data_IF_383314704193
#
_entry.id   IF_383314704193
#
_cell.length_a   1.000
_cell.length_b   1.000
_cell.length_c   1.000
_cell.angle_alpha   90.00
_cell.angle_beta   90.00
_cell.angle_gamma   90.00
#
_symmetry.space_group_name_H-M   'P 1'
#
loop_
_entity.id
_entity.type
_entity.pdbx_description
1 polymer ?
#
# COMPACT_ATOMS: atom_id res chain seq x y z
N UNK A 1 -3.16 -15.39 2.17
CA UNK A 1 -1.87 -16.55 1.62
C UNK A 1 -1.33 -16.04 0.72
N UNK A 2 0.08 -16.17 1.70
CA UNK A 2 1.21 -15.67 1.20
C UNK A 2 1.42 -15.89 -0.67
N UNK A 3 1.59 -14.98 -1.81
CA UNK A 3 2.17 -14.92 -2.74
C UNK A 3 3.37 -15.41 -3.21
N UNK A 4 4.27 -15.19 -2.25
CA UNK A 4 5.67 -15.66 -2.98
C UNK A 4 6.12 -16.26 -1.78
N UNK A 5 6.13 -17.27 -2.10
CA UNK A 5 7.09 -17.71 -0.96
C UNK A 5 8.40 -18.51 -1.99
N UNK A 6 9.89 -17.92 -1.77
CA UNK A 6 10.84 -17.83 -2.45
C UNK A 6 11.61 -19.11 -3.12
N UNK A 7 11.06 -20.36 -3.28
CA UNK A 7 10.82 -21.09 -4.39
C UNK A 7 10.14 -21.04 -5.61
N UNK A 8 9.65 -20.17 -6.01
CA UNK A 8 8.98 -20.19 -7.41
C UNK A 8 8.86 -18.92 -8.02
N UNK A 9 8.81 -18.05 -7.56
CA UNK A 9 8.78 -16.82 -8.32
C UNK A 9 10.04 -15.75 -8.71
N UNK A 10 10.61 -15.55 -10.05
CA UNK A 10 11.42 -14.96 -10.53
C UNK A 10 11.82 -13.82 -10.08
N UNK A 11 12.79 -13.31 -10.65
CA UNK A 11 12.93 -11.63 -9.84
C UNK A 11 12.18 -11.06 -10.88
N UNK A 12 11.72 -11.27 -12.19
CA UNK A 12 11.04 -10.50 -13.32
C UNK A 12 9.64 -10.88 -12.87
N UNK A 13 8.85 -12.02 -12.16
CA UNK A 13 8.00 -12.00 -11.85
C UNK A 13 7.54 -11.21 -10.57
N UNK A 14 8.70 -10.98 -9.66
CA UNK A 14 8.31 -10.04 -8.85
C UNK A 14 8.56 -8.37 -9.38
N UNK A 15 9.34 -8.04 -10.29
CA UNK A 15 8.80 -6.82 -10.68
C UNK A 15 8.01 -6.76 -11.10
N UNK A 16 7.25 -7.23 -12.09
CA UNK A 16 6.53 -7.55 -13.39
C UNK A 16 5.14 -6.86 -12.18
N UNK A 17 4.67 -8.06 -10.85
CA UNK A 17 4.03 -7.84 -10.34
C UNK A 17 4.26 -6.11 -9.39
N UNK A 18 5.38 -5.90 -8.81
CA UNK A 18 5.46 -4.41 -8.55
C UNK A 18 5.01 -3.64 -9.21
N UNK A 19 5.37 -3.34 -10.90
CA UNK A 19 4.87 -2.17 -11.47
C UNK A 19 3.48 -2.62 -11.43
N UNK A 20 2.87 -3.76 -11.72
CA UNK A 20 0.97 -3.89 -11.37
C UNK A 20 0.35 -3.19 -10.56
N UNK A 21 1.26 -3.01 -10.13
CA UNK A 21 0.71 -2.53 -8.29
C UNK A 21 0.52 -1.36 -7.96
N UNK A 22 1.76 -0.85 -7.93
CA UNK A 22 2.15 0.80 -8.44
C UNK A 22 1.15 1.41 -8.45
N UNK A 23 1.22 2.64 -7.63
CA UNK A 23 0.41 3.46 -6.90
C UNK A 23 0.25 4.47 -8.13
N UNK A 24 1.53 4.77 -8.87
CA UNK A 24 1.81 5.86 -10.01
C UNK A 24 1.74 4.87 -11.89
N UNK A 25 1.74 3.52 -11.33
CA UNK A 25 2.36 3.17 -12.64
C UNK A 25 1.73 1.75 -12.85
N UNK A 26 0.95 1.41 -11.87
CA UNK A 26 0.16 0.02 -11.71
C UNK A 26 -1.18 0.31 -11.94
N UNK A 27 -2.15 -0.58 -11.52
CA UNK A 27 -3.61 -0.97 -12.43
C UNK A 27 -4.17 0.40 -11.43
N UNK A 28 -4.01 0.81 -10.29
CA UNK A 28 -4.30 2.21 -10.04
C UNK A 28 -4.39 3.61 -10.95
N UNK A 29 -3.15 3.57 -11.82
CA UNK A 29 -2.69 4.40 -12.73
C UNK A 29 -4.04 4.49 -13.99
N UNK A 30 -4.50 3.23 -14.27
CA UNK A 30 -5.22 2.79 -14.81
C UNK A 30 -6.94 3.53 -14.99
N UNK A 31 -7.56 3.77 -13.70
CA UNK A 31 -8.21 4.52 -12.96
C UNK A 31 -7.85 5.79 -12.67
N UNK A 32 -7.16 6.19 -12.30
CA UNK A 32 -6.93 7.35 -11.96
C UNK A 32 -6.10 8.48 -12.41
N UNK A 33 -5.91 9.62 -12.85
CA UNK A 33 -4.81 10.49 -12.76
C UNK A 33 -4.40 11.35 -12.30
N UNK A 34 -3.56 12.13 -12.03
CA UNK A 34 -2.75 12.97 -11.62
C UNK A 34 -2.39 12.01 -9.72
N UNK A 35 -1.96 11.25 -9.39
CA UNK A 35 -2.17 10.94 -8.31
C UNK A 35 -1.02 11.59 -7.20
N UNK A 36 -1.29 12.43 -6.32
CA UNK A 36 -0.59 13.26 -5.56
C UNK A 36 -0.35 12.45 -4.04
N UNK A 37 0.13 11.31 -3.23
CA UNK A 37 0.76 10.97 -1.93
C UNK A 37 0.47 12.21 -1.40
N UNK A 38 -0.19 12.11 -0.18
CA UNK A 38 -0.75 13.19 1.18
C UNK A 38 0.86 12.82 1.71
N UNK A 39 0.93 13.89 2.49
CA UNK A 39 1.83 13.70 3.61
C UNK A 39 1.51 12.45 5.43
N UNK A 40 2.03 12.18 5.47
CA UNK A 40 2.11 10.82 6.48
C UNK A 40 1.84 11.59 7.51
N UNK A 41 0.53 11.82 8.27
CA UNK A 41 -0.03 12.29 9.75
C UNK A 41 -0.46 11.54 10.42
N UNK A 42 -0.44 12.37 11.78
CA UNK A 42 -1.64 11.52 12.32
C UNK A 42 -1.78 9.94 12.16
N UNK A 43 -0.50 8.93 12.28
CA UNK A 43 -0.50 7.96 11.90
C UNK A 43 -0.13 7.08 13.21
N UNK A 44 -0.73 5.34 12.74
CA UNK A 44 -0.38 4.56 13.87
C UNK A 44 0.11 3.27 12.81
N UNK A 45 1.19 2.80 13.49
CA UNK A 45 1.76 1.33 13.13
C UNK A 45 1.10 0.23 13.66
N UNK A 46 0.23 -0.46 13.31
CA UNK A 46 -0.37 -1.63 13.83
C UNK A 46 0.31 -3.14 13.62
N UNK A 47 0.79 -3.67 14.89
CA UNK A 47 0.97 -5.02 14.23
C UNK A 47 -0.14 -6.07 14.28
N UNK A 48 -0.57 -6.70 13.12
CA UNK A 48 -1.52 -7.66 12.96
C UNK A 48 -1.30 -8.88 13.95
N UNK A 49 -2.57 -9.46 14.16
CA UNK A 49 -2.31 -10.98 15.09
C UNK A 49 -0.99 -12.19 14.92
N UNK A 50 -0.74 -12.09 14.10
CA UNK A 50 0.26 -12.84 13.75
C UNK A 50 1.42 -12.53 14.09
N UNK A 51 1.59 -11.24 14.66
CA UNK A 51 2.95 -10.45 15.01
C UNK A 51 4.03 -10.87 13.93
N UNK A 52 3.25 -10.07 12.80
CA UNK A 52 4.57 -10.58 11.43
C UNK A 52 4.38 -9.83 10.30
N UNK A 53 2.87 -9.14 10.64
CA UNK A 53 2.49 -8.44 9.11
C UNK A 53 2.17 -6.76 9.89
N UNK A 54 2.97 -5.81 9.53
CA UNK A 54 2.82 -4.21 10.40
C UNK A 54 1.99 -3.78 9.29
N UNK A 55 0.87 -2.80 9.50
CA UNK A 55 -0.10 -2.00 8.62
C UNK A 55 0.51 -0.78 9.44
N UNK A 56 0.32 0.59 7.97
CA UNK A 56 -0.01 1.83 8.76
C UNK A 56 -1.52 2.35 8.34
N UNK A 57 -1.57 3.18 9.49
CA UNK A 57 -2.76 3.58 9.36
C UNK A 57 -3.06 5.30 9.71
N UNK A 58 -3.80 5.98 9.36
CA UNK A 58 -4.08 7.07 9.34
C UNK A 58 -5.35 7.99 10.04
N UNK A 59 -5.23 8.94 10.52
CA UNK A 59 -6.42 9.59 10.98
C UNK A 59 -6.92 10.36 9.23
N UNK A 60 -8.16 10.37 9.35
CA UNK A 60 -8.92 10.76 7.83
C UNK A 60 -9.44 12.43 8.75
N UNK A 61 -9.93 13.36 7.88
CA UNK A 61 -10.75 14.65 8.42
C UNK A 61 -11.85 14.45 9.59
N UNK A 62 -12.34 13.28 9.77
CA UNK A 62 -13.52 12.53 10.55
C UNK A 62 -12.86 12.49 12.05
N UNK A 63 -11.21 12.35 12.35
CA UNK A 63 -10.93 11.46 13.14
C UNK A 63 -11.06 10.03 13.59
N UNK A 64 -11.57 9.41 12.19
CA UNK A 64 -11.56 7.95 11.85
C UNK A 64 -9.98 7.72 11.27
N UNK A 65 -9.64 6.32 12.04
CA UNK A 65 -9.00 6.15 11.40
C UNK A 65 -9.14 4.69 9.49
N UNK A 66 -8.09 5.36 9.07
CA UNK A 66 -8.28 4.54 7.62
C UNK A 66 -6.80 4.14 7.28
N UNK A 67 -6.91 2.75 7.09
CA UNK A 67 -6.01 2.35 6.76
C UNK A 67 -5.27 2.65 5.32
N UNK A 68 -3.76 2.76 5.73
CA UNK A 68 -2.66 3.22 4.21
C UNK A 68 -2.09 4.70 4.09
N UNK A 69 -2.09 5.06 3.23
CA UNK A 69 -1.17 5.98 2.15
C UNK A 69 -2.29 6.96 1.91
N UNK A 70 -2.89 7.95 2.08
CA UNK A 70 -3.69 8.78 1.69
C UNK A 70 -3.23 9.31 0.08
N UNK A 71 -3.73 9.53 -0.24
CA UNK A 71 -3.93 10.12 -2.02
C UNK A 71 -4.87 10.88 -2.05
N UNK A 72 -4.66 11.66 -3.18
CA UNK A 72 -5.38 12.72 -3.89
C UNK A 72 -5.35 11.98 -5.56
N UNK A 73 -6.48 11.68 -5.92
CA UNK A 73 -6.32 11.61 -7.59
C UNK A 73 -7.48 11.85 -8.37
N UNK A 74 -7.64 12.41 -9.76
CA UNK A 74 -8.49 12.46 -10.00
C UNK A 74 -9.11 11.29 -11.08
N UNK A 75 -10.17 11.09 -10.96
CA UNK A 75 -11.51 9.77 -11.71
C UNK A 75 -11.61 9.95 -12.75
N UNK A 76 -10.89 9.15 -13.49
CA UNK A 76 -10.69 9.16 -15.20
C UNK A 76 -12.00 8.91 -15.81
N UNK A 77 -13.49 8.20 -15.34
CA UNK A 77 -14.76 7.89 -15.21
C UNK A 77 -15.16 9.59 -15.61
N UNK A 78 -15.42 10.21 -14.41
CA UNK A 78 -16.26 11.01 -14.14
C UNK A 78 -15.30 12.22 -13.90
N UNK A 79 -13.82 12.58 -13.71
CA UNK A 79 -13.44 13.97 -13.80
C UNK A 79 -13.08 14.36 -12.52
N UNK A 80 -13.64 13.62 -11.83
CA UNK A 80 -14.16 14.43 -9.83
C UNK A 80 -12.32 14.32 -9.55
N UNK A 81 -11.99 14.75 -8.75
CA UNK A 81 -10.70 14.50 -7.69
C UNK A 81 -11.81 13.48 -6.38
N UNK A 82 -10.59 12.74 -6.15
CA UNK A 82 -11.41 11.33 -5.21
C UNK A 82 -10.20 11.59 -3.71
N UNK A 83 -10.51 11.42 -2.73
CA UNK A 83 -9.45 11.14 -1.51
C UNK A 83 -9.84 9.19 -1.90
N UNK A 84 -8.34 8.69 -1.86
CA UNK A 84 -8.38 7.29 -1.39
C UNK A 84 -7.04 6.95 -0.48
N UNK A 85 -7.14 5.91 0.14
CA UNK A 85 -5.87 5.00 0.39
C UNK A 85 -5.42 4.19 0.24
N UNK A 86 -4.53 4.02 -0.21
CA UNK A 86 -3.69 2.88 -0.57
C UNK A 86 -2.96 2.31 0.62
N UNK A 87 -3.47 0.65 0.85
CA UNK A 87 -2.83 -0.16 1.47
C UNK A 87 -1.46 -0.51 1.75
N UNK A 88 -0.69 -0.17 2.61
CA UNK A 88 0.89 -0.52 2.49
C UNK A 88 1.23 -1.92 4.24
N UNK A 89 0.94 -2.90 3.92
CA UNK A 89 1.78 -3.90 4.58
C UNK A 89 3.16 -3.94 4.54
N UNK A 90 3.69 -4.21 5.65
CA UNK A 90 4.97 -4.55 6.24
C UNK A 90 4.95 -5.73 6.79
N UNK A 91 6.31 -7.03 6.93
CA UNK A 91 6.24 -7.63 7.21
C UNK A 91 7.62 -8.06 7.93
N UNK A 92 7.69 -8.54 9.15
CA UNK A 92 8.95 -8.88 9.72
C UNK A 92 9.21 -10.44 9.60
N UNK A 93 10.58 -10.54 8.78
CA UNK A 93 10.88 -12.12 8.27
C UNK A 93 11.36 -13.16 9.64
N UNK A 94 11.23 -14.01 9.19
CA UNK A 94 11.36 -15.38 10.05
C UNK A 94 12.90 -15.17 10.62
N UNK A 95 13.28 -14.91 12.04
CA UNK A 95 14.41 -14.61 12.40
C UNK A 95 14.99 -13.15 12.39
N UNK A 96 14.56 -12.35 12.02
CA UNK A 96 14.36 -10.75 11.91
C UNK A 96 13.95 -10.12 13.08
N UNK A 97 14.67 -8.50 13.59
CA UNK A 97 13.24 -7.79 14.32
C UNK A 97 13.20 -6.81 13.19
N UNK A 98 13.57 -6.58 12.24
CA UNK A 98 13.03 -5.59 11.15
C UNK A 98 12.14 -5.31 10.14
N UNK A 99 11.47 -4.50 10.02
CA UNK A 99 10.50 -4.49 9.27
C UNK A 99 11.10 -4.45 7.78
N UNK A 100 10.67 -5.55 6.87
CA UNK A 100 10.84 -5.75 5.41
C UNK A 100 9.22 -5.42 4.80
N UNK A 101 9.52 -4.57 3.69
CA UNK A 101 8.17 -4.06 3.08
C UNK A 101 7.54 -5.48 2.23
N UNK A 102 6.79 -6.50 2.66
CA UNK A 102 5.76 -7.36 2.45
C UNK A 102 4.73 -6.47 1.44
N UNK A 103 4.62 -6.84 -0.13
CA UNK A 103 3.56 -6.76 -0.23
C UNK A 103 2.57 -7.39 -0.68
#
# INVERSE_FOLDING_TARGET
KEQFICLYATQQEIENSFQEDSLTNGEISKLFDNIQILPIEDYQIIIEPNNRIVKLRQKNKNNNFIDGIKFIAIDKEDKKEINGSYLFRFHIPEGSDELEVIR
#
